data_IF_345202789990
#
_entry.id   IF_345202789990
#
_cell.length_a   1.000
_cell.length_b   1.000
_cell.length_c   1.000
_cell.angle_alpha   90.00
_cell.angle_beta   90.00
_cell.angle_gamma   90.00
#
_symmetry.space_group_name_H-M   'P 1'
#
loop_
_entity.id
_entity.type
_entity.pdbx_description
1 polymer ?
#
# COMPACT_ATOMS: atom_id res chain seq x y z
N UNK A 1 -25.09 47.93 -60.74
CA UNK A 1 -26.25 46.61 -61.10
C UNK A 1 -25.77 45.31 -61.22
N UNK A 2 -26.33 45.02 -59.74
CA UNK A 2 -27.08 43.59 -58.99
C UNK A 2 -26.93 43.17 -57.48
N UNK A 3 -28.67 43.56 -57.04
CA UNK A 3 -28.70 42.86 -56.05
C UNK A 3 -28.66 41.05 -55.77
N UNK A 4 -28.79 41.07 -54.63
CA UNK A 4 -29.59 39.33 -53.99
C UNK A 4 -28.00 38.52 -53.69
N UNK A 5 -28.53 37.52 -52.93
CA UNK A 5 -29.70 38.00 -51.23
C UNK A 5 -29.24 36.88 -50.47
N UNK A 6 -28.55 37.14 -49.13
CA UNK A 6 -28.73 36.16 -48.06
C UNK A 6 -28.83 34.16 -47.80
N UNK A 7 -27.85 34.27 -46.90
CA UNK A 7 -27.43 32.31 -46.79
C UNK A 7 -27.00 32.76 -45.54
N UNK A 8 -27.86 32.67 -44.43
CA UNK A 8 -27.06 32.47 -43.16
C UNK A 8 -27.37 30.94 -42.98
N UNK A 9 -26.08 30.76 -42.92
CA UNK A 9 -25.94 29.22 -42.41
C UNK A 9 -25.61 28.90 -41.04
N UNK A 10 -26.17 29.32 -39.76
CA UNK A 10 -26.15 29.36 -38.39
C UNK A 10 -25.21 27.59 -38.52
N UNK A 11 -24.39 27.30 -39.00
CA UNK A 11 -23.73 25.66 -38.23
C UNK A 11 -23.70 25.68 -37.20
N UNK A 12 -24.40 24.89 -36.17
CA UNK A 12 -24.07 24.52 -35.16
C UNK A 12 -23.18 23.49 -35.19
N UNK A 13 -21.63 24.15 -35.08
CA UNK A 13 -20.76 23.19 -34.72
C UNK A 13 -20.95 22.56 -33.23
N UNK A 14 -21.96 21.76 -32.75
CA UNK A 14 -20.84 20.85 -31.85
C UNK A 14 -20.19 20.19 -31.58
N UNK A 15 -19.35 20.40 -30.99
CA UNK A 15 -17.62 20.33 -30.70
C UNK A 15 -18.09 19.96 -29.31
N UNK A 16 -18.29 18.45 -29.63
CA UNK A 16 -18.36 16.94 -29.03
C UNK A 16 -16.66 17.27 -27.75
N UNK A 17 -16.95 18.17 -26.66
CA UNK A 17 -15.54 17.69 -25.65
C UNK A 17 -16.05 16.43 -25.00
N UNK A 18 -14.69 15.51 -26.17
CA UNK A 18 -14.50 14.24 -25.02
C UNK A 18 -13.87 14.79 -23.97
N UNK A 19 -14.89 14.75 -22.91
CA UNK A 19 -14.46 14.58 -21.61
C UNK A 19 -13.86 12.63 -21.52
N UNK A 20 -12.08 12.85 -21.44
CA UNK A 20 -11.26 12.15 -21.05
C UNK A 20 -11.47 11.99 -19.74
N UNK A 21 -12.09 11.01 -19.31
CA UNK A 21 -12.44 10.95 -17.79
C UNK A 21 -11.22 9.72 -17.83
N UNK A 22 -9.69 10.36 -17.37
CA UNK A 22 -8.76 9.61 -16.94
C UNK A 22 -9.01 8.55 -15.60
N UNK A 23 -9.68 7.36 -16.10
CA UNK A 23 -9.61 6.21 -15.12
C UNK A 23 -8.42 6.41 -14.29
N UNK A 24 -8.32 6.96 -13.02
CA UNK A 24 -6.94 6.40 -12.54
C UNK A 24 -7.28 5.18 -12.07
N UNK A 25 -6.13 4.37 -12.37
CA UNK A 25 -5.77 3.25 -12.31
C UNK A 25 -5.84 2.93 -10.58
N UNK A 26 -6.50 1.53 -10.14
CA UNK A 26 -7.42 0.86 -9.02
C UNK A 26 -5.98 0.86 -8.12
N UNK A 27 -4.70 1.09 -7.96
CA UNK A 27 -3.15 0.80 -7.38
C UNK A 27 -3.20 0.78 -6.27
N UNK A 28 -4.60 2.07 -5.29
CA UNK A 28 -4.76 1.76 -4.23
C UNK A 28 -4.81 0.18 -3.06
N UNK A 29 -6.03 -0.53 -3.84
CA UNK A 29 -6.49 -1.30 -3.11
C UNK A 29 -5.76 -2.38 -3.57
N UNK A 30 -5.15 -2.48 -4.30
CA UNK A 30 -3.97 -3.67 -4.88
C UNK A 30 -3.26 -4.04 -4.03
N UNK A 31 -2.48 -2.58 -3.50
CA UNK A 31 -1.38 -2.43 -2.73
C UNK A 31 -1.49 -2.59 -1.16
N UNK A 32 -3.03 -2.31 -1.17
CA UNK A 32 -3.39 -3.16 0.72
C UNK A 32 -3.80 -4.66 0.77
N UNK A 33 -4.39 -5.31 -0.57
CA UNK A 33 -4.56 -6.50 -0.69
C UNK A 33 -3.02 -7.33 -0.32
N UNK A 34 -2.22 -6.48 -0.70
CA UNK A 34 -0.45 -7.43 -1.16
C UNK A 34 0.15 -7.52 0.02
N UNK A 35 -0.11 -6.10 0.95
CA UNK A 35 0.33 -5.70 2.20
C UNK A 35 -0.21 -6.90 3.12
N UNK A 36 -1.79 -6.80 3.18
CA UNK A 36 -2.78 -7.74 4.42
C UNK A 36 -2.37 -9.22 3.75
N UNK A 37 -1.96 -9.83 2.91
CA UNK A 37 -2.42 -11.16 2.34
C UNK A 37 -0.30 -11.43 2.49
N UNK A 38 0.35 -10.57 2.51
CA UNK A 38 1.77 -10.61 2.59
C UNK A 38 2.56 -10.81 4.42
N UNK A 39 1.46 -10.44 4.92
CA UNK A 39 2.26 -9.45 6.21
C UNK A 39 0.56 -10.20 7.10
N UNK A 40 0.94 -10.82 8.39
CA UNK A 40 -0.14 -11.25 9.11
C UNK A 40 -0.45 -10.53 10.17
N UNK A 41 0.78 -9.28 10.40
CA UNK A 41 1.29 -9.00 11.45
C UNK A 41 0.03 -7.59 11.30
N UNK A 42 -0.22 -6.45 12.42
CA UNK A 42 -0.75 -5.30 12.29
C UNK A 42 -0.21 -4.26 11.62
N UNK A 43 -0.28 -3.20 11.16
CA UNK A 43 0.24 -2.29 10.44
C UNK A 43 0.18 -1.34 11.42
N UNK A 44 0.94 -1.01 12.50
CA UNK A 44 0.72 -0.20 13.34
C UNK A 44 1.36 1.28 12.91
N UNK A 45 1.95 1.63 12.16
CA UNK A 45 2.53 2.86 11.49
C UNK A 45 1.71 3.43 11.00
N UNK A 46 0.93 2.62 10.38
CA UNK A 46 -0.60 2.85 9.80
C UNK A 46 -1.08 3.72 10.58
N UNK A 47 -1.66 3.13 11.77
CA UNK A 47 -2.78 3.59 13.08
C UNK A 47 -1.59 5.03 13.60
N UNK A 48 -0.83 5.25 13.47
CA UNK A 48 -0.02 6.29 14.01
C UNK A 48 0.21 7.31 12.71
N UNK A 49 0.15 7.17 11.79
CA UNK A 49 -0.44 8.07 10.25
C UNK A 49 -1.69 8.41 10.29
N UNK A 50 -2.66 7.40 10.74
CA UNK A 50 -4.05 8.09 10.51
C UNK A 50 -4.73 8.71 11.75
N UNK A 51 -4.24 8.64 13.29
CA UNK A 51 -4.73 8.77 14.55
C UNK A 51 -3.85 9.83 14.68
N UNK A 52 -2.38 10.16 14.24
CA UNK A 52 -1.08 10.55 14.84
C UNK A 52 -1.77 12.29 16.48
N UNK A 53 -2.82 12.63 15.46
CA UNK A 53 -3.52 14.07 16.15
C UNK A 53 -4.42 13.50 17.72
N UNK A 54 -5.00 12.18 17.35
CA UNK A 54 -5.46 11.48 18.44
C UNK A 54 -4.69 11.17 19.73
N UNK A 55 -3.43 10.76 19.75
CA UNK A 55 -2.11 10.18 19.93
C UNK A 55 -1.81 10.99 20.94
N UNK A 56 -2.03 12.37 20.95
CA UNK A 56 -0.82 13.24 21.77
C UNK A 56 0.42 13.29 21.83
N UNK A 57 1.14 12.80 20.35
CA UNK A 57 2.03 12.81 20.34
C UNK A 57 2.95 13.62 20.78
N UNK A 58 4.08 13.87 21.38
CA UNK A 58 5.10 14.89 21.33
C UNK A 58 5.57 15.27 19.97
N UNK A 59 6.23 15.97 19.46
CA UNK A 59 7.11 16.61 18.54
C UNK A 59 8.14 15.46 18.22
N UNK A 60 8.82 15.31 19.61
CA UNK A 60 10.00 14.83 19.03
C UNK A 60 9.70 13.08 19.44
N UNK A 61 8.26 12.77 19.77
CA UNK A 61 8.36 10.93 19.22
C UNK A 61 7.48 11.16 17.63
N UNK A 62 6.77 12.31 17.49
CA UNK A 62 6.33 12.55 16.13
C UNK A 62 7.29 12.18 14.76
N UNK A 63 8.67 12.45 15.27
CA UNK A 63 9.73 12.93 14.61
C UNK A 63 10.82 11.43 14.40
N UNK A 64 10.75 10.78 15.59
CA UNK A 64 11.38 9.46 15.71
C UNK A 64 10.50 8.73 15.37
N UNK A 65 9.27 8.05 15.39
CA UNK A 65 8.13 7.78 14.02
C UNK A 65 8.47 7.52 12.76
N UNK A 66 8.85 9.02 12.64
CA UNK A 66 8.80 9.29 11.14
C UNK A 66 10.08 9.33 10.67
N UNK A 67 11.78 9.49 11.19
CA UNK A 67 12.50 8.70 10.95
C UNK A 67 12.64 7.24 10.55
N UNK A 68 11.66 6.43 11.46
CA UNK A 68 11.81 4.74 11.56
C UNK A 68 11.24 4.46 10.57
N UNK A 69 9.85 5.49 10.17
CA UNK A 69 9.04 4.60 9.09
C UNK A 69 9.81 5.11 7.72
N UNK A 70 10.29 6.08 7.14
CA UNK A 70 11.00 6.30 6.20
C UNK A 70 11.78 5.35 5.91
N UNK A 71 12.83 5.26 7.07
CA UNK A 71 14.06 3.86 6.94
C UNK A 71 13.69 2.76 6.31
N UNK A 72 12.41 2.20 6.41
CA UNK A 72 11.50 0.49 6.86
C UNK A 72 10.54 0.48 5.68
N UNK A 73 9.45 1.77 5.17
CA UNK A 73 8.57 1.65 4.25
C UNK A 73 8.58 1.43 2.98
N UNK A 74 9.44 2.06 2.50
CA UNK A 74 10.26 1.02 0.78
C UNK A 74 10.76 -0.13 1.17
N UNK A 75 11.62 -0.68 1.93
CA UNK A 75 12.15 -1.95 1.98
C UNK A 75 10.70 -3.20 2.23
N UNK A 76 10.18 -2.61 3.05
CA UNK A 76 9.00 -3.32 3.29
C UNK A 76 7.96 -3.22 2.06
N UNK A 77 7.75 -2.36 1.76
CA UNK A 77 6.75 -2.69 -0.01
C UNK A 77 7.50 -3.88 -0.89
N UNK A 78 8.96 -3.25 -1.40
CA UNK A 78 9.58 -4.44 -2.06
C UNK A 78 9.44 -6.15 -1.63
N UNK A 79 9.58 -5.97 -0.54
CA UNK A 79 9.43 -7.76 0.42
C UNK A 79 8.03 -8.29 -0.04
N UNK A 80 7.19 -7.15 0.11
CA UNK A 80 5.35 -7.36 -0.06
C UNK A 80 5.47 -8.06 -1.79
N UNK A 81 6.34 -6.94 -2.16
CA UNK A 81 5.56 -6.83 -3.80
C UNK A 81 6.69 -8.42 -4.07
N UNK A 82 8.23 -8.54 -3.85
CA UNK A 82 8.64 -9.73 -4.00
C UNK A 82 7.69 -11.08 -3.94
N UNK A 83 7.04 -10.96 -2.45
CA UNK A 83 6.22 -12.32 -2.24
C UNK A 83 5.24 -12.68 -3.42
N UNK A 84 4.46 -11.68 -3.44
CA UNK A 84 3.29 -11.36 -4.83
C UNK A 84 4.00 -12.28 -6.09
N UNK A 85 5.41 -11.68 -6.32
CA UNK A 85 5.88 -11.94 -7.60
C UNK A 85 5.81 -13.46 -7.51
N UNK A 86 6.87 -14.26 -6.67
CA UNK A 86 7.68 -15.77 -6.27
C UNK A 86 6.03 -16.34 -6.24
N UNK A 87 4.98 -15.93 -5.60
CA UNK A 87 3.75 -17.12 -5.66
C UNK A 87 3.17 -17.02 -6.86
N UNK A 88 3.38 -16.12 -7.82
CA UNK A 88 3.06 -15.77 -9.07
C UNK A 88 3.66 -17.07 -9.61
N UNK A 89 5.03 -17.23 -9.63
CA UNK A 89 6.13 -18.24 -10.16
C UNK A 89 5.86 -19.47 -9.73
N UNK A 90 6.05 -19.72 -8.42
CA UNK A 90 4.81 -21.20 -7.48
C UNK A 90 3.70 -21.71 -8.37
N UNK A 91 2.98 -20.78 -8.92
CA UNK A 91 1.48 -21.51 -9.28
C UNK A 91 2.17 -21.38 -10.55
N UNK A 92 2.78 -20.49 -12.03
CA UNK A 92 3.44 -20.67 -12.66
C UNK A 92 4.08 -22.26 -12.91
N UNK A 93 5.15 -22.76 -12.14
CA UNK A 93 6.14 -23.77 -12.43
C UNK A 93 5.12 -24.99 -12.17
N UNK A 94 3.84 -24.95 -10.89
CA UNK A 94 3.30 -25.73 -10.48
C UNK A 94 2.20 -26.35 -11.74
N UNK A 95 1.82 -25.51 -12.60
CA UNK A 95 0.98 -25.60 -13.99
C UNK A 95 1.84 -26.30 -14.97
N UNK A 96 2.75 -25.94 -14.48
CA UNK A 96 4.14 -26.27 -16.12
C UNK A 96 4.33 -27.43 -15.75
N UNK A 97 4.65 -28.31 -14.90
CA UNK A 97 5.23 -29.49 -14.53
C UNK A 97 6.85 -29.52 -13.91
N UNK A 98 7.17 -28.44 -13.70
CA UNK A 98 8.54 -28.47 -13.09
C UNK A 98 8.89 -29.15 -11.53
N UNK A 99 10.15 -29.63 -11.81
CA UNK A 99 10.46 -30.65 -10.93
C UNK A 99 9.77 -29.89 -9.09
N UNK A 100 9.85 -30.85 -7.94
CA UNK A 100 9.01 -30.76 -6.82
C UNK A 100 10.32 -29.50 -6.30
N UNK A 101 11.92 -29.92 -6.50
CA UNK A 101 12.83 -29.17 -5.93
C UNK A 101 12.94 -27.77 -6.80
N UNK A 102 12.79 -27.06 -7.73
CA UNK A 102 12.44 -25.54 -8.00
C UNK A 102 11.14 -25.39 -7.49
N UNK A 103 9.84 -25.90 -7.56
CA UNK A 103 8.52 -25.56 -6.88
C UNK A 103 9.29 -25.36 -5.07
N UNK A 104 9.77 -26.12 -4.46
CA UNK A 104 10.30 -26.01 -3.10
C UNK A 104 11.16 -24.80 -3.06
N UNK A 105 11.97 -24.60 -3.84
CA UNK A 105 13.20 -23.46 -3.38
C UNK A 105 12.50 -21.91 -3.79
N UNK A 106 11.24 -21.63 -4.52
CA UNK A 106 10.24 -20.67 -4.55
C UNK A 106 10.01 -20.38 -3.45
N UNK A 107 9.08 -21.46 -2.80
CA UNK A 107 8.13 -21.52 -1.78
C UNK A 107 9.04 -21.58 -0.46
N UNK A 108 10.32 -21.92 -0.66
CA UNK A 108 11.41 -21.44 0.96
C UNK A 108 11.77 -19.53 0.72
N UNK A 109 12.05 -19.20 -0.86
CA UNK A 109 12.10 -17.69 -0.78
C UNK A 109 10.68 -17.05 -0.37
N UNK A 110 9.86 -17.24 -0.42
CA UNK A 110 7.78 -16.93 0.31
C UNK A 110 8.87 -16.78 1.52
N UNK A 111 8.88 -17.90 2.00
CA UNK A 111 8.64 -18.01 3.74
C UNK A 111 9.91 -17.24 3.99
N UNK A 112 10.65 -17.03 3.34
CA UNK A 112 11.89 -16.58 4.28
C UNK A 112 12.08 -14.85 4.17
N UNK A 113 11.17 -14.14 2.87
CA UNK A 113 10.24 -13.26 3.29
C UNK A 113 9.28 -12.39 4.20
N UNK A 114 8.64 -13.54 4.18
CA UNK A 114 7.25 -12.94 4.72
C UNK A 114 7.94 -13.38 6.58
N UNK A 115 8.94 -14.50 7.30
CA UNK A 115 9.75 -14.21 8.54
C UNK A 115 10.26 -12.40 8.66
N UNK A 116 10.74 -12.35 7.19
CA UNK A 116 11.57 -10.79 7.60
C UNK A 116 10.93 -9.72 7.58
N UNK A 117 9.04 -9.89 6.64
CA UNK A 117 8.28 -8.79 7.19
C UNK A 117 7.72 -8.74 8.42
N UNK A 118 7.57 -10.33 8.70
CA UNK A 118 6.86 -9.78 10.09
C UNK A 118 7.79 -9.54 11.47
N UNK A 119 9.38 -10.05 11.06
CA UNK A 119 10.55 -9.66 12.24
C UNK A 119 9.96 -8.05 11.67
N UNK A 120 10.28 -7.26 10.91
CA UNK A 120 10.31 -5.48 10.85
C UNK A 120 9.28 -5.39 10.88
N UNK A 121 7.96 -5.57 11.17
CA UNK A 121 6.82 -5.48 12.26
C UNK A 121 6.72 -5.63 12.97
N UNK A 122 7.20 -6.37 14.07
CA UNK A 122 7.51 -6.94 14.95
C UNK A 122 8.69 -5.93 15.57
N UNK A 123 9.77 -5.76 15.06
CA UNK A 123 10.79 -4.83 15.32
C UNK A 123 10.22 -2.95 15.52
N UNK A 124 8.85 -2.68 14.82
CA UNK A 124 8.48 -1.68 14.55
C UNK A 124 7.35 -1.23 15.96
N UNK A 125 6.83 -2.35 16.19
CA UNK A 125 6.12 -2.31 17.53
C UNK A 125 6.56 -2.37 18.47
N UNK A 126 8.22 -2.54 18.79
CA UNK A 126 8.99 -2.66 19.91
C UNK A 126 9.91 -1.19 20.03
N UNK A 127 9.73 -0.63 18.57
CA UNK A 127 10.44 0.91 18.64
C UNK A 127 9.13 1.33 19.50
N UNK A 128 7.94 0.97 19.12
CA UNK A 128 6.34 2.16 19.29
C UNK A 128 7.03 2.05 21.17
N UNK A 129 6.97 1.12 21.83
CA UNK A 129 6.92 0.97 22.86
C UNK A 129 7.98 1.90 23.47
N UNK A 130 8.96 2.00 23.22
CA UNK A 130 10.59 2.40 23.23
C UNK A 130 10.20 4.34 23.25
N UNK A 131 9.17 4.74 22.51
CA UNK A 131 9.24 5.81 21.78
C UNK A 131 7.82 6.61 22.26
N UNK A 132 7.05 5.56 22.63
CA UNK A 132 5.89 6.07 23.36
C UNK A 132 5.68 5.82 24.60
N UNK A 133 4.61 6.97 25.47
CA UNK A 133 3.91 5.76 26.78
C UNK A 133 3.47 5.11 26.73
N UNK A 134 3.01 4.05 27.38
CA UNK A 134 2.09 3.12 28.08
C UNK A 134 1.13 3.71 27.82
N UNK A 135 0.45 4.57 27.90
CA UNK A 135 -0.84 4.70 27.57
C UNK A 135 -1.38 5.38 26.05
N UNK A 136 -0.62 5.95 25.35
CA UNK A 136 -0.39 6.14 23.88
C UNK A 136 -0.26 4.60 23.36
N UNK A 137 1.03 4.01 23.85
CA UNK A 137 1.21 2.52 22.88
C UNK A 137 -0.34 1.77 23.27
N UNK A 138 -0.76 1.99 24.29
CA UNK A 138 -2.36 0.93 24.43
C UNK A 138 -3.32 1.03 23.54
N UNK A 139 -3.72 3.08 23.26
CA UNK A 139 -4.23 3.73 22.53
C UNK A 139 -3.54 2.96 21.13
N UNK A 140 -3.33 2.96 20.68
CA UNK A 140 -2.19 2.57 19.15
C UNK A 140 -3.09 1.16 19.00
N UNK A 141 -2.82 0.14 20.16
CA UNK A 141 -3.17 -1.05 19.81
C UNK A 141 -4.68 -1.04 20.13
N UNK A 142 -5.60 -0.14 20.74
CA UNK A 142 -7.23 -0.27 20.48
C UNK A 142 -7.42 -0.05 19.35
N UNK A 143 -6.85 1.09 18.75
CA UNK A 143 -7.22 1.61 17.49
C UNK A 143 -7.00 0.56 16.24
N UNK A 144 -5.53 -0.22 16.79
CA UNK A 144 -5.81 -1.03 15.24
C UNK A 144 -6.24 -2.28 15.59
N UNK A 145 -6.59 -2.94 16.67
CA UNK A 145 -8.04 -3.75 16.88
C UNK A 145 -9.82 -3.16 16.31
N UNK A 146 -9.62 -1.87 15.96
CA UNK A 146 -10.79 -1.22 15.52
C UNK A 146 -11.95 -0.78 16.73
N UNK A 147 -11.14 -0.77 18.27
CA UNK A 147 -12.05 0.02 18.97
C UNK A 147 -11.08 1.08 19.70
N UNK A 148 -12.12 1.86 18.61
CA UNK A 148 -11.17 3.19 18.55
C UNK A 148 -12.86 4.18 18.41
#
# INVERSE_FOLDING_TARGET
>A
MNKIIIGIVFGVAFASANLAIAAQPAQGMGAMHAMTHANPAPNLMRVIKQHGSELGLSESQAKELTIWREAHNGPMHDMVQEVVKHEKELYHASMSGEPKARIMAINARIMELRTQIVSTKTDCRDNMKRILTPEQFQKVLALAAGEG
#
